data_IF_264741510580
#
_entry.id   IF_264741510580
#
_cell.length_a   1.000
_cell.length_b   1.000
_cell.length_c   1.000
_cell.angle_alpha   90.00
_cell.angle_beta   90.00
_cell.angle_gamma   90.00
#
_symmetry.space_group_name_H-M   'P 1'
#
loop_
_entity.id
_entity.type
_entity.pdbx_description
1 polymer ?
#
# COMPACT_ATOMS: atom_id res chain seq x y z
N UNK A 1 -5.09 -1.23 0.17
CA UNK A 1 -5.67 -2.25 -1.32
C UNK A 1 -5.40 -3.22 -0.50
N UNK A 2 -4.34 -3.87 1.05
CA UNK A 2 -4.57 -4.96 1.67
C UNK A 2 -5.59 -5.30 2.13
N UNK A 3 -6.43 -4.09 2.85
CA UNK A 3 -7.90 -4.90 3.60
C UNK A 3 -8.61 -5.42 2.37
N UNK A 4 -8.92 -4.69 1.03
CA UNK A 4 -9.49 -5.68 0.31
C UNK A 4 -8.78 -6.72 -0.49
N UNK A 5 -8.45 -7.43 -0.06
CA UNK A 5 -7.46 -8.93 -0.14
C UNK A 5 -6.24 -8.75 -1.53
N UNK A 6 -5.90 -7.93 -1.91
CA UNK A 6 -4.52 -7.59 -2.97
C UNK A 6 -4.92 -7.45 -4.24
N UNK A 7 -4.43 -7.03 -5.26
CA UNK A 7 -4.52 -6.30 -6.41
C UNK A 7 -5.82 -6.80 -7.36
N UNK A 8 -6.42 -8.18 -7.44
CA UNK A 8 -7.60 -8.50 -8.06
C UNK A 8 -8.58 -8.19 -7.73
N UNK A 9 -9.23 -7.87 -6.41
CA UNK A 9 -10.15 -7.37 -6.00
C UNK A 9 -10.29 -5.75 -5.55
N UNK A 10 -8.84 -5.27 -5.55
CA UNK A 10 -8.89 -3.74 -5.70
C UNK A 10 -9.10 -3.16 -7.24
N UNK A 11 -9.47 -3.94 -8.18
CA UNK A 11 -9.12 -3.94 -9.62
C UNK A 11 -10.51 -3.50 -9.72
N UNK A 12 -11.55 -4.78 -8.91
CA UNK A 12 -12.87 -4.85 -9.41
C UNK A 12 -13.52 -3.22 -8.86
N UNK A 13 -12.61 -2.92 -7.09
CA UNK A 13 -13.67 -1.99 -6.78
C UNK A 13 -13.47 -0.84 -7.55
N UNK A 14 -11.97 -0.26 -8.26
CA UNK A 14 -11.53 0.64 -9.03
C UNK A 14 -12.46 0.79 -9.91
N UNK A 15 -12.71 -0.16 -10.80
CA UNK A 15 -13.85 -0.49 -11.85
C UNK A 15 -15.37 0.35 -11.49
N UNK A 16 -15.63 -0.78 -10.62
CA UNK A 16 -17.23 0.24 -9.81
C UNK A 16 -17.36 1.45 -9.77
N UNK A 17 -16.52 1.90 -9.06
CA UNK A 17 -15.99 3.17 -8.86
C UNK A 17 -15.84 4.22 -10.17
N UNK A 18 -15.09 3.75 -11.28
CA UNK A 18 -14.75 4.14 -12.54
C UNK A 18 -16.48 4.66 -13.30
N UNK A 19 -17.45 3.43 -13.15
CA UNK A 19 -18.89 3.27 -13.60
C UNK A 19 -19.86 4.26 -12.97
N UNK A 20 -19.31 4.69 -11.78
CA UNK A 20 -19.87 6.18 -11.10
C UNK A 20 -19.38 7.37 -10.67
N UNK A 21 -17.96 7.83 -11.88
CA UNK A 21 -17.18 8.77 -11.79
C UNK A 21 -16.68 9.22 -11.06
N UNK A 22 -16.03 8.16 -9.75
CA UNK A 22 -15.73 8.19 -8.47
C UNK A 22 -13.59 8.11 -9.10
N UNK A 23 -13.35 8.59 -8.52
CA UNK A 23 -11.65 8.36 -7.83
C UNK A 23 -11.22 7.46 -7.15
N UNK A 24 -9.83 6.97 -7.66
CA UNK A 24 -9.39 6.03 -6.27
C UNK A 24 -8.15 6.81 -5.93
N UNK A 25 -8.15 6.61 -4.54
CA UNK A 25 -6.67 7.26 -3.59
C UNK A 25 -6.90 5.56 -3.06
N UNK A 26 -5.06 5.10 -2.83
CA UNK A 26 -5.13 3.98 -2.15
C UNK A 26 -4.88 4.44 -1.51
N UNK A 27 -5.14 3.57 -0.32
CA UNK A 27 -5.26 3.97 1.78
C UNK A 27 -3.72 2.94 1.58
N UNK A 28 -2.56 3.65 2.08
CA UNK A 28 -1.68 3.10 2.30
C UNK A 28 -0.75 3.41 3.34
N UNK A 29 -0.73 2.82 4.96
CA UNK A 29 -0.02 3.45 5.88
C UNK A 29 0.65 1.94 6.22
N UNK A 30 1.46 1.54 5.11
CA UNK A 30 1.73 0.10 5.33
C UNK A 30 3.30 0.35 4.39
N UNK A 31 3.89 -0.77 4.93
CA UNK A 31 5.45 -0.98 3.98
C UNK A 31 5.72 -1.01 2.47
N UNK A 32 6.80 -1.56 2.39
CA UNK A 32 7.40 -1.29 1.44
C UNK A 32 6.26 -1.87 -0.02
N UNK A 33 6.15 -3.43 0.38
CA UNK A 33 5.36 -4.27 -0.44
C UNK A 33 4.00 -3.83 -0.52
N UNK A 34 3.29 -3.36 0.06
CA UNK A 34 1.91 -2.66 0.17
C UNK A 34 2.06 -1.51 -1.24
N UNK A 35 3.38 -0.83 -0.76
CA UNK A 35 3.54 0.76 -1.26
C UNK A 35 3.59 0.24 -3.16
N UNK A 36 4.59 -0.91 -3.09
CA UNK A 36 5.08 -1.84 -4.55
C UNK A 36 3.54 -1.71 -5.30
N UNK A 37 2.92 -2.86 -4.51
CA UNK A 37 1.64 -3.17 -5.28
C UNK A 37 0.48 -2.15 -5.01
N UNK A 38 0.41 -0.79 -4.58
CA UNK A 38 -0.48 0.18 -4.87
C UNK A 38 0.07 0.71 -6.17
N UNK A 39 1.38 0.92 -6.25
CA UNK A 39 1.52 1.60 -7.31
C UNK A 39 1.21 0.75 -8.83
N UNK A 40 1.21 -0.62 -8.96
CA UNK A 40 1.11 -1.42 -9.96
C UNK A 40 -0.75 -1.15 -10.10
N UNK A 41 -1.58 -0.87 -9.05
CA UNK A 41 -2.94 -0.73 -9.47
C UNK A 41 -3.17 0.42 -9.73
N UNK A 42 -2.38 1.62 -9.48
CA UNK A 42 -2.36 2.66 -10.21
C UNK A 42 -2.02 3.06 -11.37
N UNK A 43 -0.74 2.26 -12.06
CA UNK A 43 -0.86 2.34 -13.33
C UNK A 43 -1.45 1.53 -14.11
N UNK A 44 -2.56 0.58 -13.90
CA UNK A 44 -3.35 0.07 -13.90
C UNK A 44 -4.84 0.12 -14.09
N UNK A 45 -5.12 1.33 -13.42
CA UNK A 45 -6.45 1.65 -13.39
C UNK A 45 -6.84 3.71 -13.75
N UNK A 46 -7.77 3.85 -15.19
CA UNK A 46 -7.61 4.87 -15.81
C UNK A 46 -8.37 5.98 -14.43
N UNK A 47 -9.23 5.49 -13.33
CA UNK A 47 -9.55 6.37 -12.53
C UNK A 47 -8.86 6.99 -11.01
N UNK A 48 -7.17 6.29 -11.27
CA UNK A 48 -6.53 7.02 -10.48
C UNK A 48 -6.40 8.29 -9.94
N UNK A 49 -5.94 9.04 -8.99
CA UNK A 49 -6.15 10.13 -7.85
C UNK A 49 -5.03 10.80 -7.56
N UNK A 50 -4.69 9.79 -6.74
CA UNK A 50 -2.85 10.31 -6.28
C UNK A 50 -3.15 9.23 -5.14
N UNK A 51 -1.81 9.02 -4.89
CA UNK A 51 -1.16 7.88 -4.46
C UNK A 51 -0.66 8.39 -2.58
N UNK A 52 -1.19 7.85 -1.71
CA UNK A 52 -0.24 7.97 -0.35
C UNK A 52 0.57 7.36 -0.19
N UNK A 53 1.59 8.06 0.69
CA UNK A 53 3.19 7.33 0.66
C UNK A 53 3.51 8.21 2.06
N UNK A 54 3.76 6.88 2.19
CA UNK A 54 4.07 7.32 4.12
C UNK A 54 5.85 7.92 4.13
N UNK A 55 5.43 9.23 4.77
CA UNK A 55 6.71 9.80 4.79
C UNK A 55 8.19 9.28 5.56
N UNK A 56 7.52 8.22 6.74
CA UNK A 56 8.27 7.37 7.20
C UNK A 56 9.43 6.59 6.20
N UNK A 57 9.28 6.39 4.57
CA UNK A 57 9.96 6.37 3.78
C UNK A 57 11.04 6.83 3.84
N UNK A 58 11.52 8.07 3.76
CA UNK A 58 12.28 8.69 3.94
C UNK A 58 13.48 8.70 5.38
N UNK A 59 12.61 8.36 6.86
CA UNK A 59 13.37 8.50 7.94
C UNK A 59 13.38 7.29 8.63
N UNK A 60 12.79 6.19 8.49
CA UNK A 60 12.51 4.83 9.09
C UNK A 60 12.98 3.76 8.44
N UNK A 61 13.40 2.50 8.89
CA UNK A 61 13.93 1.33 8.46
C UNK A 61 12.96 0.58 7.33
N UNK A 62 12.11 0.96 6.93
CA UNK A 62 11.10 0.60 5.62
C UNK A 62 11.84 0.33 4.41
N UNK A 63 13.01 1.86 4.27
CA UNK A 63 14.12 2.01 3.30
C UNK A 63 14.99 0.76 3.14
N UNK A 64 15.22 0.44 4.33
CA UNK A 64 16.16 -1.01 3.92
C UNK A 64 15.27 -2.65 4.10
N UNK A 65 14.05 -2.16 4.29
CA UNK A 65 13.60 -3.48 3.86
C UNK A 65 14.02 -4.41 2.49
N UNK A 66 13.96 -3.30 1.35
CA UNK A 66 14.10 -2.96 -0.22
C UNK A 66 15.37 -3.24 -0.48
N UNK A 67 15.99 -4.28 -1.46
CA UNK A 67 17.19 -4.07 -2.70
C UNK A 67 17.10 -2.85 -2.87
N UNK A 68 16.25 -2.58 -3.77
CA UNK A 68 15.70 -0.80 -4.45
C UNK A 68 15.07 0.26 -3.22
N UNK A 69 15.27 1.55 -3.22
CA UNK A 69 14.65 2.42 -2.97
C UNK A 69 13.22 2.59 -3.73
N UNK A 70 12.36 3.52 -3.56
CA UNK A 70 11.19 3.83 -5.01
C UNK A 70 12.09 5.15 -4.97
N UNK A 71 12.00 5.70 -6.85
CA UNK A 71 12.47 7.12 -6.91
C UNK A 71 11.53 7.82 -7.05
N UNK A 72 11.46 9.11 -6.55
CA UNK A 72 10.87 9.97 -6.64
C UNK A 72 11.55 11.16 -7.74
N UNK A 73 10.62 11.83 -8.23
CA UNK A 73 10.73 12.66 -9.26
C UNK A 73 9.71 13.76 -9.41
N UNK A 74 10.22 14.96 -8.85
CA UNK A 74 8.80 16.25 -8.87
C UNK A 74 7.12 16.02 -8.35
N UNK A 75 7.40 15.08 -7.09
CA UNK A 75 6.59 15.00 -6.68
C UNK A 75 5.74 13.66 -6.83
N UNK A 76 6.54 13.00 -7.69
CA UNK A 76 5.98 11.71 -8.87
C UNK A 76 6.74 10.43 -8.37
N UNK A 77 6.06 9.33 -7.61
CA UNK A 77 6.76 7.74 -7.65
C UNK A 77 6.74 7.17 -9.10
N UNK A 78 8.30 7.06 -9.34
CA UNK A 78 8.69 6.15 -10.88
C UNK A 78 7.92 4.72 -10.64
N UNK A 79 6.74 4.34 -11.34
CA UNK A 79 6.67 3.36 -11.06
C UNK A 79 7.70 2.27 -11.58
N UNK A 80 8.23 0.99 -11.18
CA UNK A 80 9.33 0.16 -10.96
C UNK A 80 8.85 -0.73 -12.37
N UNK A 81 9.63 -0.33 -13.59
CA UNK A 81 9.61 -1.50 -14.79
C UNK A 81 10.30 -2.90 -14.21
N UNK A 82 10.13 -3.64 -13.49
CA UNK A 82 10.62 -4.92 -13.06
C UNK A 82 9.55 -6.17 -13.33
N UNK A 83 10.00 -7.25 -12.67
CA UNK A 83 8.91 -8.43 -12.62
C UNK A 83 8.16 -8.21 -11.54
N UNK A 84 7.02 -8.90 -11.11
CA UNK A 84 6.36 -8.69 -10.06
C UNK A 84 5.37 -7.57 -9.88
N UNK A 85 5.92 -7.37 -8.68
CA UNK A 85 5.31 -6.12 -8.40
C UNK A 85 6.31 -4.60 -8.09
N UNK A 86 7.54 -5.23 -8.63
CA UNK A 86 8.69 -3.94 -8.97
C UNK A 86 9.78 -4.14 -7.85
N UNK A 87 10.00 -5.04 -6.96
CA UNK A 87 10.63 -4.66 -5.79
C UNK A 87 11.09 -6.10 -5.39
N UNK A 88 12.06 -6.27 -4.47
CA UNK A 88 13.09 -7.31 -3.49
C UNK A 88 13.00 -6.96 -2.58
N UNK A 89 12.65 -7.74 -1.75
CA UNK A 89 12.97 -7.72 -0.26
C UNK A 89 14.51 -8.24 0.10
N UNK A 90 15.27 -7.68 0.94
CA UNK A 90 16.35 -8.01 1.85
C UNK A 90 16.36 -9.48 2.16
N UNK A 91 17.48 -10.42 2.00
CA UNK A 91 17.24 -11.70 1.98
C UNK A 91 17.28 -12.21 3.70
N UNK A 92 17.78 -11.12 4.86
CA UNK A 92 17.56 -11.24 6.06
C UNK A 92 16.90 -10.16 6.48
N UNK A 93 15.38 -9.84 5.82
CA UNK A 93 14.75 -9.33 6.29
C UNK A 93 14.31 -9.60 7.36
N UNK A 94 13.94 -10.98 7.89
CA UNK A 94 13.25 -11.80 9.02
C UNK A 94 13.90 -11.82 9.83
N UNK A 95 15.21 -11.26 9.88
CA UNK A 95 16.37 -11.45 11.01
C UNK A 95 16.37 -9.79 11.77
N UNK A 96 16.82 -8.55 10.58
CA UNK A 96 16.57 -7.55 11.08
C UNK A 96 15.42 -6.89 11.52
N UNK A 97 14.24 -7.64 10.63
CA UNK A 97 12.95 -6.61 11.21
C UNK A 97 11.90 -8.55 11.13
N UNK A 98 12.25 -8.91 12.55
CA UNK A 98 11.31 -10.02 13.33
C UNK A 98 9.51 -9.39 13.39
N UNK A 99 8.90 -10.04 12.98
CA UNK A 99 7.56 -9.90 13.09
C UNK A 99 7.39 -9.43 14.68
N UNK A 100 6.51 -8.63 15.09
CA UNK A 100 5.66 -8.33 16.40
C UNK A 100 4.71 -8.28 16.57
N UNK A 101 4.15 -9.42 17.06
CA UNK A 101 2.55 -9.14 17.69
C UNK A 101 1.74 -7.88 18.01
N UNK A 102 0.92 -7.42 17.17
CA UNK A 102 -0.03 -6.52 17.77
C UNK A 102 -1.09 -6.89 17.91
N UNK A 103 -1.25 -6.34 19.37
CA UNK A 103 -2.90 -6.43 20.00
C UNK A 103 -3.85 -5.35 19.15
N UNK A 104 -4.38 -5.52 17.98
CA UNK A 104 -5.58 -5.14 17.48
C UNK A 104 -6.83 -5.06 18.47
N UNK A 105 -6.88 -3.55 19.42
CA UNK A 105 -8.11 -3.74 19.66
C UNK A 105 -9.65 -3.01 18.65
N UNK A 106 -10.70 -3.92 19.09
CA UNK A 106 -11.89 -3.51 18.33
C UNK A 106 -12.20 -2.03 18.90
N UNK A 107 -13.06 -1.43 18.46
CA UNK A 107 -13.63 -0.68 18.73
C UNK A 107 -15.08 -0.41 19.06
N UNK A 108 -15.33 -0.41 20.17
CA UNK A 108 -16.72 -1.06 20.47
C UNK A 108 -17.81 0.14 21.04
N UNK A 109 -18.58 0.23 19.94
CA UNK A 109 -19.60 1.40 20.16
C UNK A 109 -20.08 1.52 21.68
N UNK A 110 -20.69 2.50 22.27
CA UNK A 110 -21.83 2.57 23.58
C UNK A 110 -22.98 1.63 23.30
N UNK A 111 -23.68 1.03 22.32
CA UNK A 111 -24.34 -0.24 22.31
C UNK A 111 -24.35 -1.52 21.96
N UNK A 112 -22.41 -1.57 22.47
CA UNK A 112 -21.87 -2.65 22.22
C UNK A 112 -21.66 -3.35 20.83
N UNK A 113 -21.78 -2.37 19.84
CA UNK A 113 -21.53 -3.14 18.22
C UNK A 113 -20.35 -2.71 18.04
N UNK A 114 -19.43 -3.47 17.11
CA UNK A 114 -18.17 -3.17 16.54
C UNK A 114 -18.40 -2.18 15.11
N UNK A 115 -17.35 -0.89 15.56
CA UNK A 115 -17.67 -0.57 14.40
C UNK A 115 -15.58 -0.31 14.12
N UNK A 116 -15.65 -0.20 12.79
CA UNK A 116 -13.86 0.25 11.68
C UNK A 116 -13.94 1.58 12.68
N UNK A 117 -12.26 1.50 12.47
CA UNK A 117 -11.39 2.62 12.85
C UNK A 117 -11.17 3.55 11.43
#
# INVERSE_FOLDING_TARGET
MCALGGLTPSKKVAAMAEANYCKIVPHNPLGPVSTAACLQLDAAIPNFAIQEFPSFYHTGNEAEMTREAFVEDAGYIVIPDRPGIGIELVDDICERFPAKARSISAQIAHDGSVYDI
#
